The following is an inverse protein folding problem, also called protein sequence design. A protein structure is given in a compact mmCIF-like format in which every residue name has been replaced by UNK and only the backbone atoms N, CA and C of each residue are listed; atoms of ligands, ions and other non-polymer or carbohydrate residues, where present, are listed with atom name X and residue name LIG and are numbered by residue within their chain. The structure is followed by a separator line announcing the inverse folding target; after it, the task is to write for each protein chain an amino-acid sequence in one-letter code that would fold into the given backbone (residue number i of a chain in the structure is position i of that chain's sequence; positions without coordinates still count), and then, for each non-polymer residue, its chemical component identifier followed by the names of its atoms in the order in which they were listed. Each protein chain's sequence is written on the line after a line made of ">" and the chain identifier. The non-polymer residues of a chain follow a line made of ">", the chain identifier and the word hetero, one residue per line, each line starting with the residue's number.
data_IF_564210963835
#
_entry.id   IF_564210963835
#
_cell.length_a   1.000
_cell.length_b   1.000
_cell.length_c   1.000
_cell.angle_alpha   90.00
_cell.angle_beta   90.00
_cell.angle_gamma   90.00
#
_symmetry.space_group_name_H-M   'P 1'
#
loop_
_entity.id
_entity.type
_entity.pdbx_description
1 polymer ?
#
# COMPACT_ATOMS: atom_id res chain seq x y z
N UNK A 1 -34.22 -44.89 14.14
CA UNK A 1 -33.25 -44.78 15.57
C UNK A 1 -31.84 -44.19 14.36
N UNK A 2 -31.89 -42.56 14.10
CA UNK A 2 -30.36 -41.85 13.24
C UNK A 2 -31.11 -41.90 12.22
N UNK A 3 -30.64 -40.06 11.76
CA UNK A 3 -29.72 -39.24 11.98
C UNK A 3 -30.33 -38.01 11.42
N UNK A 4 -30.15 -36.85 12.34
CA UNK A 4 -30.03 -35.70 11.61
C UNK A 4 -28.86 -35.15 11.08
N UNK A 5 -29.16 -34.77 9.79
CA UNK A 5 -28.73 -33.63 9.76
C UNK A 5 -28.90 -32.67 8.84
N UNK A 6 -29.67 -31.50 9.42
CA UNK A 6 -29.97 -30.12 8.79
C UNK A 6 -28.69 -29.25 8.63
N UNK A 7 -28.89 -29.86 6.92
CA UNK A 7 -28.04 -28.60 6.52
C UNK A 7 -28.43 -27.15 6.73
N UNK A 8 -27.42 -26.84 7.51
CA UNK A 8 -26.57 -25.45 7.75
C UNK A 8 -26.48 -24.49 6.40
N UNK A 9 -27.68 -23.90 6.34
CA UNK A 9 -27.79 -23.20 4.75
C UNK A 9 -26.38 -21.93 5.41
N UNK A 10 -24.83 -22.10 5.12
CA UNK A 10 -24.63 -21.23 5.11
C UNK A 10 -24.99 -19.73 4.23
N UNK A 11 -25.68 -18.60 5.11
CA UNK A 11 -25.95 -17.64 4.33
C UNK A 11 -24.58 -16.99 3.36
N UNK A 12 -24.52 -17.36 2.53
CA UNK A 12 -23.71 -16.24 1.39
C UNK A 12 -23.99 -15.06 1.82
N UNK A 13 -23.13 -14.22 2.38
CA UNK A 13 -23.45 -12.46 2.12
C UNK A 13 -22.69 -12.01 1.23
N UNK A 14 -23.85 -11.57 0.65
CA UNK A 14 -23.99 -10.87 -0.80
C UNK A 14 -23.59 -9.58 -0.42
N UNK A 15 -22.35 -9.51 -0.22
CA UNK A 15 -22.00 -8.11 0.45
C UNK A 15 -21.64 -7.60 -1.10
N UNK A 16 -22.63 -6.06 -1.59
CA UNK A 16 -21.83 -5.41 -2.71
C UNK A 16 -20.42 -4.76 -2.13
N UNK A 17 -19.98 -4.74 -2.58
CA UNK A 17 -18.81 -4.18 -2.92
C UNK A 17 -18.90 -2.26 -2.87
N UNK A 18 -18.96 -2.01 -1.21
CA UNK A 18 -19.48 -0.39 -0.91
C UNK A 18 -20.46 -0.55 0.27
N UNK A 19 -20.90 -1.63 0.87
CA UNK A 19 -21.54 -1.64 2.34
C UNK A 19 -20.84 -1.31 3.47
N UNK A 20 -21.18 -0.11 3.95
CA UNK A 20 -20.43 0.42 5.21
C UNK A 20 -20.16 -0.99 6.07
N UNK A 21 -21.25 -1.72 6.40
CA UNK A 21 -20.40 -2.99 7.28
C UNK A 21 -19.73 -3.95 7.12
N UNK A 22 -19.44 -3.81 5.90
CA UNK A 22 -18.56 -4.74 5.35
C UNK A 22 -16.90 -3.68 5.18
N UNK A 23 -17.10 -2.22 5.20
CA UNK A 23 -15.60 -1.10 5.21
C UNK A 23 -15.41 -1.17 6.79
N UNK A 24 -16.17 -0.87 7.37
CA UNK A 24 -15.89 -1.34 8.82
C UNK A 24 -15.45 -2.28 9.67
N UNK A 25 -15.58 -4.05 8.64
CA UNK A 25 -15.61 -4.49 8.80
C UNK A 25 -14.19 -5.19 8.64
N UNK A 26 -13.90 -5.07 7.66
CA UNK A 26 -12.85 -5.46 6.65
C UNK A 26 -11.70 -4.74 5.57
N UNK A 27 -11.96 -3.23 5.93
CA UNK A 27 -11.62 -1.89 5.68
C UNK A 27 -10.56 -1.62 6.36
N UNK A 28 -9.48 -0.50 5.63
CA UNK A 28 -8.75 -0.22 7.21
C UNK A 28 -8.73 0.06 8.27
N UNK A 29 -8.15 0.19 8.84
CA UNK A 29 -8.83 0.88 10.41
C UNK A 29 -8.32 2.41 10.02
N UNK A 30 -9.31 3.04 11.20
CA UNK A 30 -9.63 4.73 11.13
C UNK A 30 -8.80 5.16 12.33
N UNK A 31 -7.78 5.93 11.81
CA UNK A 31 -7.20 6.50 12.80
C UNK A 31 -7.64 8.29 13.44
N UNK A 32 -7.47 8.81 14.61
CA UNK A 32 -7.30 10.11 14.67
C UNK A 32 -6.22 10.89 14.77
N UNK A 33 -5.04 10.26 14.85
CA UNK A 33 -3.94 10.98 14.55
C UNK A 33 -3.74 10.14 13.33
N UNK A 34 -3.18 11.13 12.32
CA UNK A 34 -2.47 11.05 11.15
C UNK A 34 -1.40 10.79 10.96
N UNK A 35 -0.30 10.78 12.45
CA UNK A 35 1.01 10.13 12.56
C UNK A 35 0.49 9.17 12.79
N UNK A 36 -0.05 8.09 13.55
CA UNK A 36 -0.07 6.87 13.01
C UNK A 36 -0.86 5.92 11.85
N UNK A 37 -2.12 7.45 11.21
CA UNK A 37 -1.75 6.78 9.93
C UNK A 37 -0.84 6.73 9.13
N UNK A 38 0.01 7.30 9.20
CA UNK A 38 1.27 7.47 8.22
C UNK A 38 2.41 6.41 8.62
N UNK A 39 2.57 5.87 10.20
CA UNK A 39 3.23 4.42 10.26
C UNK A 39 2.50 3.36 10.27
N UNK A 40 0.74 3.77 9.97
CA UNK A 40 0.35 2.06 9.36
C UNK A 40 0.50 1.92 8.39
N UNK A 41 0.85 3.28 7.45
CA UNK A 41 0.89 3.01 6.01
C UNK A 41 1.76 2.96 5.73
N UNK A 42 3.11 3.33 6.09
CA UNK A 42 4.67 2.79 6.06
C UNK A 42 4.73 1.38 6.03
N UNK A 43 4.16 0.75 7.21
CA UNK A 43 4.08 -0.41 7.57
C UNK A 43 3.67 -1.56 6.47
N UNK A 44 2.60 -1.06 5.85
CA UNK A 44 1.71 -1.74 4.69
C UNK A 44 2.29 -2.04 3.19
N UNK A 45 3.07 -0.44 3.19
CA UNK A 45 4.04 -0.19 2.12
C UNK A 45 4.98 -1.42 2.06
N UNK A 46 6.19 -1.60 3.20
CA UNK A 46 6.96 -2.56 3.46
C UNK A 46 6.39 -4.12 3.34
N UNK A 47 5.05 -3.75 4.08
CA UNK A 47 4.86 -5.56 3.92
C UNK A 47 3.94 -6.02 2.72
N UNK A 48 3.43 -4.77 1.53
CA UNK A 48 3.18 -5.20 0.03
C UNK A 48 4.49 -5.93 -0.53
N UNK A 49 5.89 -4.99 -0.75
CA UNK A 49 6.71 -4.94 -1.14
C UNK A 49 7.07 -6.55 -0.78
N UNK A 50 7.21 -6.87 0.62
CA UNK A 50 7.75 -8.69 1.37
C UNK A 50 6.26 -9.51 0.63
N UNK A 51 5.64 -9.07 -0.15
CA UNK A 51 4.54 -10.10 -0.57
C UNK A 51 4.80 -10.01 -1.94
N UNK A 52 4.92 -9.01 -2.56
CA UNK A 52 5.33 -8.97 -3.91
C UNK A 52 6.48 -10.17 -4.25
N UNK A 53 7.34 -10.01 -3.22
CA UNK A 53 8.71 -10.65 -3.50
C UNK A 53 8.38 -12.34 -2.85
N UNK A 54 7.50 -12.21 -2.09
CA UNK A 54 7.14 -14.21 -1.58
C UNK A 54 6.48 -14.30 -2.79
N UNK A 55 5.76 -13.28 -3.84
CA UNK A 55 4.77 -14.30 -5.22
C UNK A 55 5.65 -14.02 -5.72
N UNK A 56 7.47 -13.56 -6.11
CA UNK A 56 8.06 -13.73 -7.15
C UNK A 56 7.71 -12.57 -8.22
N UNK A 57 7.29 -11.53 -8.38
CA UNK A 57 6.97 -10.31 -8.90
C UNK A 57 7.97 -9.54 -8.82
N UNK A 58 9.06 -9.67 -8.15
CA UNK A 58 10.28 -8.65 -7.82
C UNK A 58 10.93 -9.18 -9.37
N UNK A 59 11.46 -8.49 -10.31
CA UNK A 59 12.41 -8.30 -10.94
C UNK A 59 13.93 -7.20 -10.96
N UNK A 60 14.62 -8.33 -10.22
CA UNK A 60 16.14 -7.31 -10.33
C UNK A 60 16.02 -6.06 -9.19
N UNK A 61 16.36 -5.42 -10.39
CA UNK A 61 16.25 -3.70 -9.80
C UNK A 61 15.17 -2.65 -9.90
N UNK A 62 14.04 -3.57 -11.00
CA UNK A 62 13.03 -3.07 -11.14
C UNK A 62 11.94 -2.97 -10.12
N UNK A 63 11.09 -2.35 -10.42
CA UNK A 63 9.28 -2.47 -10.06
C UNK A 63 9.80 -1.06 -8.23
N UNK A 64 8.79 -0.38 -7.91
CA UNK A 64 8.28 0.31 -7.05
C UNK A 64 6.97 0.22 -6.66
N UNK A 65 6.56 0.43 -5.44
CA UNK A 65 5.28 0.55 -4.66
C UNK A 65 5.26 2.09 -4.11
N UNK A 66 4.30 2.82 -4.53
CA UNK A 66 4.25 4.34 -3.84
C UNK A 66 2.78 4.62 -3.23
N UNK A 67 2.86 5.16 -2.35
CA UNK A 67 1.57 5.24 -0.95
C UNK A 67 1.64 6.72 -0.33
N UNK A 68 0.74 7.01 -0.96
CA UNK A 68 0.37 8.93 -0.41
C UNK A 68 0.33 9.20 0.92
N UNK A 69 1.38 10.11 1.44
CA UNK A 69 1.77 10.52 2.87
C UNK A 69 0.54 11.39 2.98
N UNK A 70 -0.23 10.84 3.98
CA UNK A 70 -1.69 10.89 5.18
C UNK A 70 -1.18 12.42 5.28
N UNK A 71 -0.19 13.10 5.66
CA UNK A 71 0.22 14.48 6.63
C UNK A 71 0.47 15.19 5.54
N UNK A 72 1.05 15.15 4.47
CA UNK A 72 1.20 16.11 3.10
C UNK A 72 0.76 15.19 1.85
N UNK A 73 -0.04 15.58 1.25
CA UNK A 73 -0.98 15.05 0.12
C UNK A 73 -0.19 15.26 -0.93
N UNK A 74 0.72 16.10 -1.17
CA UNK A 74 1.10 16.00 -2.55
C UNK A 74 2.87 15.58 -2.26
N UNK A 75 2.49 14.33 -1.94
CA UNK A 75 3.80 13.70 -1.30
C UNK A 75 3.82 12.06 -1.20
N UNK A 76 4.90 11.31 -1.74
CA UNK A 76 4.44 10.18 -1.56
C UNK A 76 5.75 9.41 -0.68
N UNK A 77 5.16 8.17 -0.10
CA UNK A 77 6.19 6.84 0.20
C UNK A 77 7.03 5.88 -0.76
N UNK A 78 7.70 5.67 -0.95
CA UNK A 78 8.44 5.00 -2.26
C UNK A 78 9.90 3.93 -1.15
N UNK A 79 9.73 3.06 -2.11
CA UNK A 79 11.13 1.91 -2.01
C UNK A 79 12.63 2.80 -1.94
N UNK A 80 13.31 2.53 -1.46
CA UNK A 80 14.95 2.88 -1.87
C UNK A 80 15.55 1.59 -2.59
N UNK A 81 16.30 2.36 -3.73
CA UNK A 81 16.97 1.80 -4.61
C UNK A 81 17.74 0.75 -3.98
N UNK A 82 18.33 -0.36 -5.12
CA UNK A 82 19.47 -1.60 -4.39
C UNK A 82 18.84 -2.65 -2.88
N UNK A 83 17.72 -2.12 -2.49
CA UNK A 83 17.27 -3.36 -1.07
C UNK A 83 16.12 -4.01 -1.93
N UNK A 84 16.76 -5.61 -1.95
CA UNK A 84 15.80 -6.58 -2.39
C UNK A 84 14.17 -6.32 -1.52
N UNK A 85 12.97 -6.76 -2.71
CA UNK A 85 11.68 -6.29 -2.11
C UNK A 85 11.17 -6.88 -0.98
N UNK A 86 11.89 -8.60 -0.45
CA UNK A 86 11.66 -9.34 0.91
C UNK A 86 12.56 -8.38 2.29
N UNK A 87 13.48 -7.39 1.83
CA UNK A 87 13.92 -7.21 2.75
C UNK A 87 13.63 -5.33 3.27
N UNK A 88 13.08 -5.18 2.33
CA UNK A 88 12.63 -3.37 2.42
C UNK A 88 11.52 -3.36 3.91
N UNK A 89 12.03 -2.52 4.55
CA UNK A 89 11.38 -2.02 5.75
C UNK A 89 11.18 -0.96 5.96
N UNK A 90 9.51 -0.43 6.93
CA UNK A 90 9.37 1.10 6.93
C UNK A 90 9.95 2.22 7.28
N UNK A 91 11.33 1.76 7.66
CA UNK A 91 12.60 2.46 8.25
C UNK A 91 13.26 2.79 6.93
N UNK A 92 13.32 2.11 6.01
CA UNK A 92 13.82 2.26 4.17
C UNK A 92 13.30 3.45 3.66
N UNK A 93 12.14 3.14 3.71
CA UNK A 93 11.05 4.02 2.84
C UNK A 93 11.61 5.17 2.67
N UNK A 94 11.57 6.40 1.25
CA UNK A 94 11.92 7.26 1.60
C UNK A 94 10.81 8.76 0.98
N UNK A 95 10.49 9.58 1.15
CA UNK A 95 9.35 10.46 0.66
C UNK A 95 9.61 11.31 -0.46
N UNK A 96 8.89 11.32 -1.41
CA UNK A 96 9.44 12.23 -2.63
C UNK A 96 7.73 13.18 -2.95
N UNK A 97 8.41 14.27 -3.57
CA UNK A 97 7.57 15.20 -4.06
C UNK A 97 6.90 14.68 -5.69
N UNK A 98 6.24 15.32 -5.81
CA UNK A 98 5.60 15.35 -7.61
C UNK A 98 6.94 16.10 -7.84
N UNK A 99 7.58 16.46 -8.11
CA UNK A 99 9.23 17.11 -8.98
C UNK A 99 10.21 15.70 -8.71
N UNK A 100 9.78 14.84 -8.13
CA UNK A 100 10.94 13.90 -8.15
C UNK A 100 11.66 14.14 -7.40
N UNK A 101 11.77 15.07 -5.84
CA UNK A 101 12.92 15.41 -5.35
C UNK A 101 12.30 14.59 -3.64
N UNK A 102 14.02 14.48 -3.08
CA UNK A 102 13.43 13.83 -1.63
C UNK A 102 13.04 14.89 -1.17
N UNK A 103 11.82 14.33 0.07
CA UNK A 103 12.19 15.72 1.38
C UNK A 103 11.59 14.92 2.22
N UNK A 104 11.88 13.65 2.58
CA UNK A 104 12.47 13.14 4.11
C UNK A 104 12.81 11.49 3.78
N UNK A 105 13.85 10.64 4.47
CA UNK A 105 14.27 9.89 4.50
C UNK A 105 15.82 9.99 3.65
N UNK A 106 16.65 8.62 3.10
CA UNK A 106 18.08 8.54 3.25
C UNK A 106 17.77 8.09 2.00
N UNK A 107 18.16 7.75 0.96
CA UNK A 107 19.45 6.56 -0.47
C UNK A 107 18.76 7.07 -1.67
N UNK A 108 18.91 6.19 -2.56
CA UNK A 108 18.78 6.43 -3.61
C UNK A 108 17.17 6.06 -4.32
N UNK A 109 16.58 6.67 -5.12
CA UNK A 109 15.05 6.43 -5.92
C UNK A 109 15.91 5.99 -7.30
N UNK A 110 14.71 5.46 -8.11
CA UNK A 110 14.96 5.24 -9.35
C UNK A 110 13.60 6.31 -9.80
N UNK A 111 14.86 7.50 -9.77
CA UNK A 111 13.60 8.69 -10.19
C UNK A 111 12.55 8.63 -11.44
N UNK A 112 13.43 8.05 -12.47
CA UNK A 112 12.41 8.27 -13.50
C UNK A 112 11.02 7.04 -13.71
N UNK A 113 11.66 5.93 -12.82
CA UNK A 113 10.53 5.78 -12.62
C UNK A 113 9.43 5.95 -11.73
N UNK A 114 9.98 6.63 -10.76
CA UNK A 114 9.07 7.05 -9.88
C UNK A 114 7.86 8.38 -10.47
N UNK A 115 8.88 8.85 -11.55
CA UNK A 115 7.73 9.93 -12.12
C UNK A 115 6.45 9.57 -13.33
N UNK A 116 6.32 8.13 -13.44
CA UNK A 116 4.99 7.36 -13.61
C UNK A 116 4.50 7.42 -12.81
N UNK A 117 4.35 7.06 -11.31
CA UNK A 117 3.79 7.12 -10.50
C UNK A 117 3.25 8.61 -10.20
N UNK A 118 4.39 9.59 -10.06
CA UNK A 118 3.67 10.87 -9.89
C UNK A 118 2.61 11.49 -10.51
N UNK A 119 2.35 10.82 -11.94
CA UNK A 119 1.58 11.54 -12.76
C UNK A 119 0.28 10.78 -12.28
N UNK A 120 0.35 9.69 -12.03
CA UNK A 120 -0.99 8.76 -11.53
C UNK A 120 -1.94 9.47 -10.67
N UNK A 121 -0.53 9.73 -9.94
CA UNK A 121 -1.30 10.29 -8.81
C UNK A 121 -1.89 12.08 -8.68
N UNK A 122 -1.25 12.78 -9.55
CA UNK A 122 -1.37 13.81 -9.74
C UNK A 122 -3.38 13.77 -10.36
N UNK A 123 -2.95 12.94 -11.96
CA UNK A 123 -4.53 12.71 -12.49
C UNK A 123 -5.47 12.35 -11.89
N UNK A 124 -5.11 11.50 -10.84
CA UNK A 124 -6.03 11.06 -9.69
C UNK A 124 -5.76 10.98 -8.69
N UNK A 125 -6.34 12.32 -7.67
CA UNK A 125 -6.16 12.59 -6.44
C UNK A 125 -7.06 11.89 -5.15
N UNK A 126 -8.03 10.85 -5.95
CA UNK A 126 -8.27 9.80 -5.03
C UNK A 126 -7.57 8.39 -4.95
N UNK A 127 -6.39 8.27 -5.75
CA UNK A 127 -5.58 7.19 -5.75
C UNK A 127 -4.82 7.28 -4.74
N UNK A 128 -4.27 6.22 -3.71
CA UNK A 128 -3.47 6.52 -2.57
C UNK A 128 -2.03 6.04 -2.82
N UNK A 129 -2.37 4.75 -3.83
CA UNK A 129 -1.41 3.85 -4.08
C UNK A 129 -1.07 3.01 -5.59
N UNK A 130 -0.18 3.29 -6.22
CA UNK A 130 0.15 2.54 -6.78
C UNK A 130 1.34 1.44 -7.13
N UNK A 131 1.19 0.60 -7.70
CA UNK A 131 2.28 -0.62 -7.88
C UNK A 131 2.89 -1.03 -9.33
N UNK A 132 3.75 -1.18 -9.37
CA UNK A 132 4.67 -2.06 -10.77
C UNK A 132 5.37 -2.47 -10.10
#
# INVERSE_FOLDING_TARGET
>A
MSKDQQAKKSTMVQGVLGDQKIIDQFGPPVFEDKSEEQAYLKQRLAASFRLFAHYGFDDGLAGHITVRDPLDLDTFWVNTLGIHFSKICASDLVRMDHSGQIVEGQGLVNTAAFMIHSRIHAANPQVNAVAH
#
